data_IF_826812919141
#
_entry.id   IF_826812919141
#
_cell.length_a   1.000
_cell.length_b   1.000
_cell.length_c   1.000
_cell.angle_alpha   90.00
_cell.angle_beta   90.00
_cell.angle_gamma   90.00
#
_symmetry.space_group_name_H-M   'P 1'
#
loop_
_entity.id
_entity.type
_entity.pdbx_description
1 polymer ?
#
# COMPACT_ATOMS: atom_id res chain seq x y z
N UNK A 1 -23.04 24.43 3.03
CA UNK A 1 -23.02 23.20 2.18
C UNK A 1 -24.35 23.13 1.77
N UNK A 2 -25.19 23.24 0.38
CA UNK A 2 -26.34 22.75 0.22
C UNK A 2 -26.20 21.00 0.23
N UNK A 3 -27.34 20.46 0.89
CA UNK A 3 -27.76 19.23 1.13
C UNK A 3 -28.06 18.67 -0.06
N UNK A 4 -28.08 17.54 -1.08
CA UNK A 4 -28.72 17.08 -1.74
C UNK A 4 -29.67 15.89 -0.95
N UNK A 5 -31.06 16.11 -1.06
CA UNK A 5 -31.90 15.40 -0.95
C UNK A 5 -32.87 14.30 -2.22
N UNK A 6 -31.98 13.79 -2.23
CA UNK A 6 -32.55 12.19 -3.27
C UNK A 6 -33.87 11.29 -2.66
N UNK A 7 -34.59 11.56 -3.26
CA UNK A 7 -35.64 10.08 -2.95
C UNK A 7 -35.48 8.99 -3.76
N UNK A 8 -34.91 8.12 -3.10
CA UNK A 8 -34.55 6.67 -3.63
C UNK A 8 -35.73 5.78 -4.53
N UNK A 9 -36.85 5.72 -3.64
CA UNK A 9 -37.96 5.22 -4.23
C UNK A 9 -38.75 5.85 -5.55
N UNK A 10 -38.33 7.16 -5.67
CA UNK A 10 -38.57 7.56 -6.86
C UNK A 10 -37.94 7.35 -8.41
N UNK A 11 -36.82 7.74 -7.69
CA UNK A 11 -35.61 7.24 -8.94
C UNK A 11 -35.97 5.26 -9.70
N UNK A 12 -36.47 4.54 -8.41
CA UNK A 12 -36.60 3.39 -8.71
C UNK A 12 -37.87 3.16 -9.69
N UNK A 13 -38.93 3.95 -9.24
CA UNK A 13 -40.34 4.07 -10.03
C UNK A 13 -39.94 4.85 -11.38
N UNK A 14 -39.01 5.96 -11.99
CA UNK A 14 -38.58 6.82 -13.17
C UNK A 14 -37.75 5.60 -13.42
N UNK A 15 -36.60 4.13 -13.05
CA UNK A 15 -36.01 3.81 -13.89
C UNK A 15 -37.09 2.51 -14.63
N UNK A 16 -37.90 2.63 -13.52
CA UNK A 16 -39.32 1.06 -13.85
C UNK A 16 -40.12 1.50 -15.41
N UNK A 17 -40.68 3.22 -15.09
CA UNK A 17 -41.15 4.01 -16.23
C UNK A 17 -40.04 3.59 -17.65
N UNK A 18 -39.26 4.50 -17.55
CA UNK A 18 -37.74 3.84 -18.34
C UNK A 18 -37.69 2.91 -19.54
N UNK A 19 -38.16 1.85 -18.40
CA UNK A 19 -37.63 0.22 -19.15
C UNK A 19 -38.86 -0.13 -19.84
N UNK A 20 -40.40 0.22 -19.77
CA UNK A 20 -41.51 0.37 -19.84
C UNK A 20 -41.49 0.87 -21.27
N UNK A 21 -40.91 2.12 -21.33
CA UNK A 21 -40.45 3.02 -22.43
C UNK A 21 -39.88 1.83 -23.61
N UNK A 22 -38.92 2.04 -23.33
CA UNK A 22 -38.04 1.38 -23.85
C UNK A 22 -38.44 -0.12 -24.95
N UNK A 23 -38.73 -0.83 -24.00
CA UNK A 23 -39.31 -1.76 -24.34
C UNK A 23 -40.61 -1.56 -25.48
N UNK A 24 -41.59 -0.44 -25.12
CA UNK A 24 -42.68 -0.31 -26.11
C UNK A 24 -41.92 0.00 -27.60
N UNK A 25 -41.15 1.26 -27.45
CA UNK A 25 -40.05 1.66 -28.70
C UNK A 25 -39.38 0.61 -29.07
N UNK A 26 -38.92 -0.28 -28.63
CA UNK A 26 -38.35 -1.11 -29.42
C UNK A 26 -39.21 -2.20 -30.19
N UNK A 27 -40.52 -2.33 -29.65
CA UNK A 27 -41.58 -3.38 -29.83
C UNK A 27 -41.95 -2.36 -31.85
N UNK A 28 -42.00 -1.34 -31.72
CA UNK A 28 -42.41 -0.23 -32.55
C UNK A 28 -41.40 -0.28 -33.94
N UNK A 29 -40.11 -0.06 -33.23
CA UNK A 29 -39.01 -0.22 -34.41
C UNK A 29 -38.80 -1.50 -34.98
N UNK A 30 -39.26 -2.93 -34.51
CA UNK A 30 -39.33 -4.13 -34.84
C UNK A 30 -40.54 -4.77 -35.69
N UNK A 31 -41.28 -3.86 -35.65
CA UNK A 31 -42.71 -3.85 -36.39
C UNK A 31 -42.17 -2.94 -37.67
N UNK A 32 -41.64 -2.06 -37.25
CA UNK A 32 -41.42 -1.21 -38.95
C UNK A 32 -40.51 -1.62 -39.49
N UNK A 33 -39.35 -2.48 -38.85
CA UNK A 33 -38.82 -2.92 -39.91
C UNK A 33 -38.71 -3.43 -41.30
N UNK A 34 -39.69 -4.21 -41.42
CA UNK A 34 -40.30 -5.21 -42.59
C UNK A 34 -40.43 -3.64 -43.87
N UNK A 35 -41.10 -2.97 -43.20
CA UNK A 35 -42.04 -1.89 -43.79
C UNK A 35 -41.67 -0.89 -44.45
N UNK A 36 -40.36 -1.02 -43.71
CA UNK A 36 -39.54 0.95 -44.33
C UNK A 36 -38.21 -0.01 -44.82
N UNK A 37 -38.05 -1.35 -45.09
CA UNK A 37 -36.83 -1.92 -45.44
C UNK A 37 -36.87 -2.42 -47.22
N UNK A 38 -38.09 -3.15 -47.23
CA UNK A 38 -38.43 -4.52 -48.41
C UNK A 38 -39.57 -3.53 -48.98
N UNK A 39 -39.29 -2.10 -49.17
CA UNK A 39 -40.30 -1.21 -50.46
C UNK A 39 -39.75 -1.92 -52.16
N UNK A 40 -41.03 -1.93 -52.66
CA UNK A 40 -41.16 -2.10 -54.28
C UNK A 40 -41.12 -0.79 -54.96
N UNK A 41 -40.21 -1.24 -55.76
CA UNK A 41 -40.52 -0.13 -57.25
C UNK A 41 -41.70 -0.28 -57.56
N UNK A 42 -42.39 1.66 -57.31
CA UNK A 42 -43.74 1.65 -58.10
C UNK A 42 -44.05 1.81 -59.71
N UNK A 43 -42.70 1.73 -60.46
CA UNK A 43 -42.70 1.42 -61.88
C UNK A 43 -41.11 0.51 -62.09
N UNK A 44 -41.96 -0.18 -63.59
CA UNK A 44 -39.97 -0.72 -63.85
C UNK A 44 -39.20 0.28 -64.19
N UNK A 45 -39.93 1.19 -63.98
CA UNK A 45 -38.22 2.52 -64.52
C UNK A 45 -36.94 2.63 -63.22
N UNK A 46 -35.65 3.12 -63.91
CA UNK A 46 -34.65 2.79 -62.98
C UNK A 46 -34.59 4.27 -61.99
N UNK A 47 -35.50 5.39 -62.07
CA UNK A 47 -35.78 5.62 -61.00
C UNK A 47 -36.89 5.92 -59.80
N UNK A 48 -37.87 5.10 -60.11
CA UNK A 48 -38.28 4.12 -58.93
C UNK A 48 -37.59 3.28 -58.42
N UNK A 49 -36.92 2.69 -59.02
CA UNK A 49 -36.06 1.35 -58.50
C UNK A 49 -35.10 2.12 -57.67
N UNK A 50 -34.52 3.46 -57.95
CA UNK A 50 -33.60 3.99 -57.45
C UNK A 50 -33.94 4.45 -56.21
N UNK A 51 -35.46 4.78 -56.49
CA UNK A 51 -35.56 5.26 -54.96
C UNK A 51 -36.47 4.99 -53.55
N UNK A 52 -36.96 3.21 -54.49
CA UNK A 52 -37.21 2.08 -53.10
C UNK A 52 -35.90 1.77 -53.16
N UNK A 53 -34.79 1.54 -53.54
CA UNK A 53 -33.13 1.22 -53.18
C UNK A 53 -32.80 2.28 -52.13
N UNK A 54 -33.06 4.08 -52.33
CA UNK A 54 -32.92 4.21 -50.99
C UNK A 54 -33.35 4.82 -49.95
N UNK A 55 -35.07 4.41 -50.04
CA UNK A 55 -35.69 4.57 -48.70
C UNK A 55 -35.34 2.92 -47.96
N UNK A 56 -35.01 1.99 -48.80
CA UNK A 56 -34.75 0.72 -48.27
C UNK A 56 -33.25 0.85 -47.33
N UNK A 57 -32.00 1.63 -48.00
CA UNK A 57 -30.77 2.26 -46.91
C UNK A 57 -31.39 2.82 -46.37
N UNK A 58 -31.68 3.72 -46.04
CA UNK A 58 -32.33 4.75 -45.20
C UNK A 58 -32.69 3.83 -44.46
N UNK A 59 -34.07 3.09 -44.39
CA UNK A 59 -34.70 2.18 -43.26
C UNK A 59 -33.78 1.45 -42.52
N UNK A 60 -32.36 0.62 -43.08
CA UNK A 60 -31.26 -0.36 -42.89
C UNK A 60 -30.40 0.80 -41.62
N UNK A 61 -30.03 1.86 -42.37
CA UNK A 61 -29.16 2.69 -41.18
C UNK A 61 -30.23 3.78 -40.07
N UNK A 62 -31.43 3.56 -40.32
CA UNK A 62 -32.36 3.82 -39.16
C UNK A 62 -32.50 2.66 -38.11
N UNK A 63 -32.33 1.12 -38.45
CA UNK A 63 -32.62 0.04 -37.66
C UNK A 63 -31.12 -0.24 -37.20
N UNK A 64 -29.98 0.03 -37.66
CA UNK A 64 -28.63 0.13 -36.94
C UNK A 64 -27.94 1.22 -36.01
N UNK A 65 -28.90 2.40 -36.13
CA UNK A 65 -29.27 3.60 -35.06
C UNK A 65 -29.82 3.22 -34.01
N UNK A 66 -31.10 2.39 -34.37
CA UNK A 66 -32.24 1.98 -33.32
C UNK A 66 -32.04 1.25 -32.20
N UNK A 67 -31.03 -0.20 -32.40
CA UNK A 67 -29.98 -0.46 -32.13
C UNK A 67 -29.09 -0.39 -30.89
N UNK A 68 -28.42 0.84 -31.56
CA UNK A 68 -27.56 1.73 -30.53
C UNK A 68 -28.23 2.35 -29.58
N UNK A 69 -29.20 3.17 -29.88
CA UNK A 69 -30.42 3.94 -28.96
C UNK A 69 -30.79 2.88 -27.78
N UNK A 70 -30.99 1.74 -28.30
CA UNK A 70 -31.50 0.76 -27.09
C UNK A 70 -30.36 0.16 -26.85
N UNK A 71 -29.07 0.34 -26.65
CA UNK A 71 -27.98 -0.09 -26.02
C UNK A 71 -27.73 0.90 -25.16
N UNK A 72 -27.71 1.99 -25.50
CA UNK A 72 -27.22 3.53 -24.14
C UNK A 72 -28.65 3.70 -23.23
N UNK A 73 -30.19 3.25 -24.02
CA UNK A 73 -31.05 3.20 -22.79
C UNK A 73 -30.94 2.37 -21.81
N UNK A 74 -30.37 1.00 -22.48
CA UNK A 74 -30.74 0.02 -21.53
C UNK A 74 -29.18 0.29 -20.17
N UNK A 75 -28.37 0.72 -20.81
CA UNK A 75 -27.14 1.23 -19.83
C UNK A 75 -27.59 2.63 -18.96
N UNK A 76 -28.00 3.44 -19.55
CA UNK A 76 -28.91 4.06 -18.47
C UNK A 76 -29.69 4.04 -17.78
N UNK A 77 -30.79 3.36 -18.17
CA UNK A 77 -31.73 2.69 -17.06
C UNK A 77 -31.20 1.67 -15.67
N UNK A 78 -29.54 1.03 -15.70
CA UNK A 78 -28.85 0.03 -15.69
C UNK A 78 -28.76 1.63 -14.29
N UNK A 79 -27.78 2.16 -14.93
CA UNK A 79 -26.94 3.45 -13.96
C UNK A 79 -27.94 3.34 -12.83
N UNK A 80 -29.34 4.22 -13.62
CA UNK A 80 -30.18 5.14 -12.89
C UNK A 80 -30.38 3.88 -11.34
N UNK A 81 -30.67 2.84 -11.64
CA UNK A 81 -31.49 1.89 -10.91
C UNK A 81 -29.78 1.69 -9.87
N UNK A 82 -28.90 1.66 -10.41
CA UNK A 82 -27.50 1.81 -9.54
C UNK A 82 -27.25 2.88 -8.31
N UNK A 83 -27.93 3.93 -8.93
CA UNK A 83 -27.66 5.12 -7.84
C UNK A 83 -28.48 5.35 -7.52
N UNK A 84 -29.91 4.73 -7.56
CA UNK A 84 -31.12 4.74 -6.16
C UNK A 84 -30.52 3.93 -5.25
N UNK A 85 -29.87 2.79 -5.28
CA UNK A 85 -29.54 2.09 -4.64
C UNK A 85 -28.05 2.29 -3.99
N UNK A 86 -27.14 3.51 -4.56
CA UNK A 86 -25.97 3.96 -3.99
C UNK A 86 -26.50 4.99 -2.73
N UNK A 87 -27.85 5.99 -3.13
CA UNK A 87 -28.29 7.12 -2.59
C UNK A 87 -28.80 6.33 -1.19
N UNK A 88 -29.39 5.29 -1.00
CA UNK A 88 -30.43 4.78 -0.30
C UNK A 88 -29.49 4.00 0.82
N UNK A 89 -27.94 3.28 0.04
CA UNK A 89 -27.39 2.98 1.02
C UNK A 89 -26.36 3.95 2.04
N UNK A 90 -26.19 5.27 1.56
CA UNK A 90 -25.72 6.17 1.73
C UNK A 90 -26.59 7.21 3.10
N UNK A 91 -28.10 7.18 3.09
CA UNK A 91 -28.60 7.78 3.96
C UNK A 91 -28.74 6.62 5.28
N UNK A 92 -28.53 5.28 4.85
CA UNK A 92 -28.65 4.16 5.85
C UNK A 92 -27.35 4.39 6.59
N UNK A 93 -26.09 4.74 5.97
CA UNK A 93 -25.14 5.12 6.52
C UNK A 93 -24.64 5.77 7.25
N UNK A 94 -25.51 7.17 6.96
CA UNK A 94 -25.66 8.20 7.79
C UNK A 94 -26.40 8.16 9.02
N UNK A 95 -27.71 7.36 9.06
CA UNK A 95 -28.53 7.02 9.88
C UNK A 95 -27.93 6.49 11.22
N UNK A 96 -27.01 5.07 10.90
CA UNK A 96 -26.48 4.24 11.77
C UNK A 96 -25.64 5.54 12.86
N UNK A 97 -24.66 6.40 11.73
CA UNK A 97 -23.73 6.85 12.12
C UNK A 97 -23.97 8.03 13.47
N UNK A 98 -25.07 8.75 13.18
CA UNK A 98 -25.90 9.13 13.71
C UNK A 98 -26.28 8.10 15.22
N UNK A 99 -26.58 6.69 15.32
CA UNK A 99 -27.39 6.06 16.04
C UNK A 99 -25.92 6.00 17.40
N UNK A 100 -25.14 5.74 16.29
CA UNK A 100 -23.44 5.30 17.37
C UNK A 100 -23.19 6.62 17.95
N UNK A 101 -23.31 8.14 17.35
CA UNK A 101 -22.66 9.31 18.06
C UNK A 101 -23.63 9.33 19.32
N UNK A 102 -25.41 9.08 18.92
CA UNK A 102 -26.21 9.30 20.02
C UNK A 102 -25.96 8.14 21.09
N UNK A 103 -25.08 6.95 21.36
CA UNK A 103 -24.79 6.01 22.14
C UNK A 103 -23.49 6.39 22.67
N UNK A 104 -22.64 6.97 21.62
CA UNK A 104 -21.20 7.50 22.38
C UNK A 104 -21.59 9.09 23.30
N UNK A 105 -22.46 9.73 23.04
CA UNK A 105 -22.49 10.85 23.37
C UNK A 105 -22.22 10.74 25.51
N UNK A 106 -23.12 9.63 25.80
CA UNK A 106 -22.72 10.25 27.59
C UNK A 106 -21.71 9.77 28.15
N UNK A 107 -21.33 8.62 26.93
CA UNK A 107 -19.52 8.51 27.38
C UNK A 107 -18.60 9.17 27.27
N UNK A 108 -18.50 9.88 26.04
CA UNK A 108 -17.60 11.04 25.64
C UNK A 108 -18.14 12.28 26.64
N UNK A 109 -19.07 12.71 27.53
CA UNK A 109 -19.21 13.10 28.41
C UNK A 109 -19.10 13.29 29.65
N UNK A 110 -18.50 11.53 30.28
CA UNK A 110 -18.41 11.66 31.08
C UNK A 110 -16.70 10.78 31.19
N UNK A 111 -16.20 10.15 30.29
CA UNK A 111 -14.88 9.23 30.47
C UNK A 111 -14.38 10.55 29.28
N UNK A 112 -14.38 10.91 28.38
CA UNK A 112 -13.44 11.88 27.49
C UNK A 112 -13.37 10.87 26.41
N UNK A 113 -13.75 9.81 26.14
CA UNK A 113 -13.28 8.64 25.13
C UNK A 113 -14.81 8.10 24.59
N UNK A 114 -15.14 7.58 23.20
CA UNK A 114 -16.85 6.86 22.93
C UNK A 114 -16.38 5.50 23.30
N UNK A 115 -17.99 5.05 23.76
CA UNK A 115 -17.68 3.37 23.74
C UNK A 115 -17.34 2.87 22.67
N UNK A 116 -17.83 3.25 21.45
CA UNK A 116 -18.00 2.69 20.37
C UNK A 116 -17.39 3.03 19.19
N UNK A 117 -16.14 2.74 18.69
CA UNK A 117 -15.31 3.97 17.31
C UNK A 117 -13.82 3.37 17.24
N UNK A 118 -13.83 3.58 16.39
CA UNK A 118 -12.15 3.43 15.91
C UNK A 118 -11.69 4.16 16.53
N UNK A 119 -10.12 4.64 16.83
CA UNK A 119 -9.23 5.62 17.20
C UNK A 119 -9.26 6.54 15.86
N UNK A 120 -8.42 7.37 16.13
CA UNK A 120 -8.21 9.14 14.82
C UNK A 120 -7.16 8.31 13.83
N UNK A 121 -6.41 8.23 13.21
CA UNK A 121 -5.37 7.76 12.90
C UNK A 121 -4.36 9.23 12.99
N UNK A 122 -3.10 9.46 13.32
CA UNK A 122 -2.18 10.49 13.04
C UNK A 122 -2.08 10.79 11.87
N UNK A 123 -1.89 12.33 11.75
CA UNK A 123 -1.73 12.64 10.58
C UNK A 123 -0.19 12.30 10.09
N UNK A 124 -0.10 11.88 8.13
CA UNK A 124 1.17 11.43 8.24
C UNK A 124 2.32 12.55 7.50
N UNK A 125 3.58 12.44 8.01
CA UNK A 125 4.67 13.59 8.51
C UNK A 125 4.13 14.61 9.10
N UNK A 126 3.76 14.37 10.17
CA UNK A 126 3.57 14.98 11.56
C UNK A 126 4.13 14.16 12.87
N UNK A 127 4.53 12.84 12.81
CA UNK A 127 4.94 12.27 13.84
C UNK A 127 3.78 12.17 14.80
N UNK A 128 2.26 12.40 14.72
CA UNK A 128 1.23 12.88 15.53
C UNK A 128 0.90 11.64 15.73
N UNK A 129 0.56 10.98 17.17
CA UNK A 129 0.02 9.69 17.50
C UNK A 129 -1.25 9.62 17.19
N UNK A 130 -1.38 8.32 16.97
CA UNK A 130 -2.72 7.77 16.54
C UNK A 130 -4.16 7.80 17.93
N UNK A 131 -5.16 8.43 17.86
CA UNK A 131 -5.95 8.17 18.75
C UNK A 131 -6.43 6.96 19.72
N UNK A 132 -6.80 6.47 20.71
CA UNK A 132 -7.28 5.67 21.21
C UNK A 132 -9.23 5.07 20.88
N UNK A 133 -9.24 3.63 20.63
CA UNK A 133 -10.27 3.11 20.06
C UNK A 133 -11.16 3.80 21.31
N UNK A 134 -12.21 3.32 20.89
CA UNK A 134 -13.65 3.33 21.61
C UNK A 134 -13.27 2.14 22.99
N UNK A 135 -14.08 2.69 24.50
CA UNK A 135 -13.74 2.16 25.49
C UNK A 135 -14.14 0.60 25.58
N UNK A 136 -15.27 0.31 24.92
CA UNK A 136 -15.84 -1.39 24.48
C UNK A 136 -15.09 -2.22 23.36
N UNK A 137 -15.47 -1.36 22.51
CA UNK A 137 -15.51 -1.98 21.19
C UNK A 137 -14.19 -0.67 19.88
N UNK A 138 -13.60 -0.75 19.38
CA UNK A 138 -12.44 -0.04 18.84
C UNK A 138 -11.25 -0.25 19.01
N UNK A 139 -10.60 0.02 17.25
CA UNK A 139 -9.51 -0.61 17.30
C UNK A 139 -8.60 1.04 17.35
N UNK A 140 -7.28 0.80 17.71
CA UNK A 140 -6.92 2.21 18.25
C UNK A 140 -6.09 2.65 16.53
N UNK A 141 -6.00 3.97 16.24
CA UNK A 141 -5.87 4.58 15.19
C UNK A 141 -4.54 4.53 14.82
N UNK A 142 -4.05 4.66 13.67
CA UNK A 142 -2.57 4.21 13.31
C UNK A 142 -1.65 5.90 13.82
N UNK A 143 -0.23 5.51 13.91
CA UNK A 143 0.40 6.54 14.43
C UNK A 143 1.00 7.13 13.22
N UNK A 144 0.81 8.53 13.04
CA UNK A 144 1.68 9.48 12.03
C UNK A 144 2.78 9.48 11.53
N UNK A 145 3.33 9.27 10.49
CA UNK A 145 4.73 9.08 10.00
C UNK A 145 5.46 10.46 10.74
N UNK A 146 6.61 10.37 10.63
CA UNK A 146 7.53 11.42 11.22
C UNK A 146 8.10 12.21 10.19
N UNK A 147 8.04 13.70 10.30
CA UNK A 147 8.98 15.18 8.96
C UNK A 147 10.58 14.30 9.42
N UNK A 148 11.20 14.33 8.59
CA UNK A 148 12.88 14.58 8.57
C UNK A 148 13.21 15.14 10.14
N UNK A 149 13.51 14.53 10.91
CA UNK A 149 13.92 14.82 12.91
C UNK A 149 13.07 14.85 13.30
N UNK A 150 11.60 14.26 13.19
CA UNK A 150 10.52 14.00 13.95
C UNK A 150 10.32 12.44 14.00
N UNK A 151 10.27 12.21 15.22
CA UNK A 151 9.71 10.11 15.24
C UNK A 151 8.43 10.18 14.78
N UNK A 152 8.17 8.78 14.56
CA UNK A 152 6.73 8.70 13.91
C UNK A 152 5.81 8.70 15.49
N UNK A 153 4.48 8.69 15.35
CA UNK A 153 3.66 8.85 16.11
C UNK A 153 3.37 7.58 16.93
N UNK A 154 2.72 7.26 18.04
CA UNK A 154 2.68 5.97 18.67
C UNK A 154 1.26 5.67 18.02
N UNK A 155 1.16 4.28 17.93
CA UNK A 155 0.10 4.01 17.48
C UNK A 155 -1.33 3.56 18.77
N UNK A 156 -2.73 3.95 18.49
CA UNK A 156 -3.20 4.45 19.32
C UNK A 156 -3.80 3.18 19.92
N UNK A 157 -4.11 2.87 21.43
CA UNK A 157 -4.60 1.60 22.41
C UNK A 157 -6.10 1.66 21.36
N UNK A 158 -6.26 0.16 21.37
CA UNK A 158 -8.15 -0.27 21.36
C UNK A 158 -8.16 -0.56 22.61
N UNK A 159 -9.69 -0.29 22.18
CA UNK A 159 -10.76 -0.75 23.27
C UNK A 159 -10.03 -2.27 23.98
N UNK A 160 -11.57 -2.71 24.80
CA UNK A 160 -11.61 -3.90 25.50
C UNK A 160 -12.04 -4.69 24.10
N UNK A 161 -12.61 -4.97 23.07
CA UNK A 161 -12.67 -5.44 21.70
C UNK A 161 -11.85 -4.62 20.48
N UNK A 162 -10.55 -4.87 20.19
CA UNK A 162 -10.12 -4.31 18.90
C UNK A 162 -8.73 -4.76 18.47
N UNK A 163 -8.00 -4.15 17.65
CA UNK A 163 -6.60 -3.87 17.00
C UNK A 163 -6.30 -2.90 17.75
N UNK A 164 -4.79 -3.03 18.23
CA UNK A 164 -4.16 -1.72 18.51
C UNK A 164 -3.39 -0.84 17.25
N UNK A 165 -3.27 0.02 16.85
CA UNK A 165 -3.18 1.20 16.39
C UNK A 165 -1.42 0.83 16.20
N UNK A 166 -1.32 0.38 14.44
CA UNK A 166 0.02 0.87 13.72
C UNK A 166 0.83 1.97 14.40
N UNK A 167 2.41 1.76 14.88
CA UNK A 167 2.40 2.57 15.11
C UNK A 167 3.40 3.42 13.75
N UNK A 168 4.10 4.62 13.56
CA UNK A 168 4.33 5.85 12.25
C UNK A 168 5.74 5.21 12.12
N UNK A 169 6.42 5.66 10.69
CA UNK A 169 7.12 5.73 10.59
C UNK A 169 8.20 6.35 11.36
N UNK A 170 9.47 6.86 11.67
CA UNK A 170 10.55 7.86 12.11
C UNK A 170 10.79 8.32 10.88
N UNK A 171 11.08 9.49 10.91
CA UNK A 171 11.53 10.87 9.88
C UNK A 171 13.38 9.98 10.07
N UNK A 172 14.27 10.82 9.18
CA UNK A 172 15.64 10.39 8.70
C UNK A 172 16.03 11.29 10.29
N UNK A 173 17.02 9.71 10.84
CA UNK A 173 17.47 9.55 11.84
C UNK A 173 16.70 9.60 12.87
N UNK A 174 15.28 9.38 13.01
CA UNK A 174 14.52 9.23 14.27
C UNK A 174 13.52 7.62 14.35
N UNK A 175 13.07 7.36 15.28
CA UNK A 175 12.66 6.36 15.92
C UNK A 175 10.96 6.08 15.73
N UNK A 176 10.75 4.91 14.84
CA UNK A 176 9.61 4.67 14.73
C UNK A 176 8.40 4.54 16.49
N UNK A 177 7.26 4.76 16.02
CA UNK A 177 6.46 5.16 16.85
C UNK A 177 6.42 3.55 17.31
N UNK A 178 5.42 3.18 18.63
CA UNK A 178 5.28 1.84 19.30
C UNK A 178 3.61 1.87 18.83
N UNK A 179 3.45 0.22 18.26
CA UNK A 179 2.30 -0.51 18.34
C UNK A 179 1.24 -0.23 19.28
N UNK A 180 -0.17 0.06 19.19
CA UNK A 180 -0.44 0.28 20.05
C UNK A 180 -1.60 -0.91 20.91
N UNK A 181 -1.70 -1.17 22.30
CA UNK A 181 -1.76 -2.12 22.63
C UNK A 181 -3.43 -2.49 23.30
N UNK A 182 -3.80 -3.77 23.58
CA UNK A 182 -5.48 -3.83 23.31
C UNK A 182 -5.50 -4.48 24.79
N UNK A 183 -7.12 -3.88 25.35
CA UNK A 183 -7.37 -4.74 26.74
C UNK A 183 -7.86 -5.59 26.57
N UNK A 184 -8.63 -6.46 25.81
CA UNK A 184 -9.36 -7.84 26.54
C UNK A 184 -8.80 -9.05 25.29
N UNK A 185 -9.85 -8.66 24.53
CA UNK A 185 -9.68 -9.31 23.04
C UNK A 185 -9.05 -8.46 21.62
N UNK A 186 -7.93 -9.70 21.46
CA UNK A 186 -7.51 -8.65 20.01
C UNK A 186 -6.30 -9.04 20.28
N UNK A 187 -5.07 -8.25 18.79
CA UNK A 187 -4.11 -8.26 18.40
C UNK A 187 -3.17 -6.72 18.44
N UNK A 188 -1.77 -6.59 19.06
CA UNK A 188 -1.36 -5.65 19.52
C UNK A 188 -1.12 -4.85 18.29
N UNK A 189 -1.03 -3.67 18.01
CA UNK A 189 -0.54 -3.07 16.41
C UNK A 189 1.33 -3.04 16.30
N UNK A 190 1.77 -3.18 14.94
CA UNK A 190 2.60 -3.42 14.93
C UNK A 190 3.55 -1.53 15.37
N UNK A 191 4.99 -2.14 15.60
CA UNK A 191 6.14 -0.69 15.99
C UNK A 191 6.22 -0.48 14.22
N UNK A 192 6.36 1.10 14.34
CA UNK A 192 6.98 1.91 13.04
C UNK A 192 7.80 1.55 12.47
N UNK A 193 8.73 1.60 11.69
CA UNK A 193 9.92 1.69 11.23
C UNK A 193 10.43 2.69 11.61
N UNK A 194 11.90 2.77 12.09
CA UNK A 194 13.49 3.82 12.19
C UNK A 194 13.24 4.12 10.58
N UNK A 195 13.46 5.61 11.09
CA UNK A 195 14.25 6.29 9.83
C UNK A 195 15.52 6.34 9.43
N UNK A 196 15.89 6.65 8.15
CA UNK A 196 17.22 6.40 7.30
C UNK A 196 18.03 7.43 8.16
N UNK A 197 19.47 6.96 8.42
CA UNK A 197 19.98 7.56 9.32
C UNK A 197 20.17 7.06 10.54
N UNK A 198 20.11 5.92 11.21
CA UNK A 198 19.97 5.01 11.73
C UNK A 198 18.85 4.87 13.05
N UNK A 199 17.84 5.56 12.54
CA UNK A 199 16.40 5.50 13.63
C UNK A 199 16.06 4.05 14.18
N UNK A 200 15.65 3.93 15.23
CA UNK A 200 15.39 2.89 15.76
C UNK A 200 13.86 2.13 15.53
N UNK A 201 13.38 1.16 15.34
CA UNK A 201 12.11 0.49 14.71
C UNK A 201 11.52 0.95 16.10
N UNK A 202 10.42 1.24 16.03
CA UNK A 202 9.04 1.10 17.34
C UNK A 202 8.61 -0.29 17.54
N UNK A 203 8.83 -0.03 19.22
CA UNK A 203 7.75 -1.59 19.71
C UNK A 203 6.64 -2.14 19.32
N UNK A 204 6.74 -3.51 19.04
CA UNK A 204 4.95 -4.09 18.80
C UNK A 204 4.44 -3.47 19.95
N UNK A 205 2.84 -3.09 20.20
CA UNK A 205 2.12 -3.30 21.02
C UNK A 205 1.38 -4.54 21.67
N UNK A 206 1.34 -5.20 22.54
CA UNK A 206 0.80 -5.90 23.44
C UNK A 206 -0.51 -6.51 23.27
N UNK A 207 -1.07 -7.64 22.97
CA UNK A 207 -2.17 -8.23 22.80
C UNK A 207 -3.13 -8.01 24.11
N UNK A 208 -4.49 -8.25 23.00
CA UNK A 208 -5.17 -8.61 24.53
C UNK A 208 -4.95 -9.56 25.44
N UNK A 209 -5.55 -9.02 26.93
CA UNK A 209 -5.15 -10.54 28.26
C UNK A 209 -5.56 -11.82 27.87
N UNK A 210 -6.50 -11.66 27.09
CA UNK A 210 -7.38 -13.03 26.82
C UNK A 210 -6.79 -13.82 25.83
N UNK A 211 -6.89 -13.19 24.73
CA UNK A 211 -7.24 -13.88 22.90
C UNK A 211 -6.26 -12.65 22.22
N UNK A 212 -4.95 -12.72 21.96
CA UNK A 212 -4.53 -11.96 20.98
C UNK A 212 -3.19 -12.64 20.39
N UNK A 213 -2.68 -12.39 19.26
CA UNK A 213 -1.10 -12.04 18.58
C UNK A 213 0.09 -10.54 19.31
N UNK A 214 0.51 -10.89 19.98
CA UNK A 214 1.70 -9.29 20.63
C UNK A 214 1.80 -8.26 19.09
N UNK A 215 1.67 -7.69 18.39
CA UNK A 215 2.29 -6.58 17.46
C UNK A 215 4.05 -7.12 17.10
N UNK A 216 4.05 -7.24 15.60
CA UNK A 216 5.90 -7.07 16.00
C UNK A 216 6.62 -5.91 16.34
N UNK A 217 7.71 -6.05 16.15
CA UNK A 217 8.40 -5.00 15.81
C UNK A 217 8.60 -4.26 14.78
N UNK A 218 9.13 -3.05 14.62
CA UNK A 218 8.75 -2.48 13.61
C UNK A 218 10.91 -2.53 13.21
N UNK A 219 11.07 -2.42 12.04
CA UNK A 219 12.50 -2.64 11.03
C UNK A 219 13.45 -1.13 12.13
N UNK A 220 14.58 -1.86 12.02
CA UNK A 220 15.52 -0.14 12.18
C UNK A 220 15.78 0.57 10.64
N UNK A 221 16.23 1.66 10.96
CA UNK A 221 16.33 2.30 9.67
C UNK A 221 17.93 2.04 9.09
N UNK A 222 18.11 2.56 8.07
CA UNK A 222 19.41 2.22 7.32
C UNK A 222 20.25 3.41 8.04
N UNK A 223 21.40 3.21 8.05
CA UNK A 223 22.65 3.45 8.99
C UNK A 223 22.58 3.47 10.21
N UNK A 224 22.03 1.83 10.57
CA UNK A 224 22.51 0.96 11.51
C UNK A 224 21.83 0.99 12.84
N UNK A 225 20.18 1.23 12.99
CA UNK A 225 19.12 1.48 13.35
C UNK A 225 18.80 0.44 13.83
N UNK A 226 18.84 -0.25 15.35
CA UNK A 226 17.95 -1.38 16.35
C UNK A 226 16.76 -1.91 15.53
N UNK A 227 16.24 -3.19 15.45
CA UNK A 227 15.06 -3.78 15.26
C UNK A 227 14.36 -3.11 16.57
N UNK A 228 12.76 -2.67 16.68
CA UNK A 228 12.27 -2.82 17.59
C UNK A 228 12.01 -4.19 18.10
N UNK A 229 11.46 -4.18 19.59
CA UNK A 229 10.72 -5.57 19.82
C UNK A 229 9.45 -5.83 19.91
N UNK A 230 9.36 -7.34 19.38
CA UNK A 230 7.43 -7.52 19.65
C UNK A 230 6.98 -7.16 20.64
N UNK A 231 5.67 -7.34 20.57
CA UNK A 231 4.29 -6.75 21.41
C UNK A 231 4.41 -8.40 22.72
N UNK A 232 4.00 -8.43 23.61
CA UNK A 232 3.41 -9.70 24.15
C UNK A 232 1.95 -10.18 23.62
N UNK A 233 1.91 -11.53 23.36
CA UNK A 233 0.69 -12.20 23.23
C UNK A 233 -0.47 -11.84 24.13
N UNK A 234 -1.69 -13.08 23.63
CA UNK A 234 -2.70 -12.52 24.84
C UNK A 234 -2.00 -13.82 26.12
N UNK A 235 -2.22 -13.36 27.25
CA UNK A 235 -1.71 -13.77 28.46
C UNK A 235 -1.91 -15.26 28.71
N UNK A 236 -3.47 -15.81 28.21
CA UNK A 236 -4.01 -17.00 28.79
C UNK A 236 -3.74 -17.50 26.61
N UNK A 237 -4.20 -16.97 26.29
CA UNK A 237 -4.29 -17.16 24.65
C UNK A 237 -3.43 -16.46 23.31
N UNK A 238 -2.03 -16.88 23.10
CA UNK A 238 -1.50 -16.26 21.85
C UNK A 238 -0.13 -16.03 21.51
N UNK A 239 0.45 -16.13 20.62
CA UNK A 239 1.72 -15.75 20.51
C UNK A 239 2.43 -14.88 20.76
N UNK A 240 3.48 -14.36 21.37
CA UNK A 240 4.40 -12.97 21.20
C UNK A 240 5.03 -12.49 19.77
N UNK A 241 4.78 -11.29 19.28
CA UNK A 241 4.90 -10.85 18.41
C UNK A 241 6.60 -10.81 17.58
N UNK A 242 6.78 -10.51 16.64
CA UNK A 242 7.71 -11.11 15.80
C UNK A 242 8.84 -9.49 16.09
N UNK A 243 10.21 -9.57 16.69
CA UNK A 243 11.11 -8.42 16.74
C UNK A 243 11.67 -8.04 15.55
N UNK A 244 11.06 -7.13 15.10
CA UNK A 244 11.68 -6.21 13.97
C UNK A 244 13.34 -6.54 13.43
N UNK A 245 13.76 -6.22 12.31
CA UNK A 245 15.04 -6.61 11.87
C UNK A 245 16.09 -5.13 12.10
N UNK A 246 17.27 -5.64 12.65
CA UNK A 246 18.03 -4.37 12.36
C UNK A 246 18.72 -3.72 11.24
N UNK A 247 18.55 -2.71 11.46
CA UNK A 247 18.97 -1.51 10.24
C UNK A 247 20.53 -2.01 9.19
N UNK A 248 20.28 -1.91 7.93
CA UNK A 248 21.68 -1.77 7.10
C UNK A 248 22.64 -0.61 7.79
N UNK A 249 23.99 -1.08 8.12
CA UNK A 249 24.73 0.48 7.92
C UNK A 249 26.00 0.42 7.19
N UNK A 250 27.04 1.49 7.01
CA UNK A 250 28.11 1.50 6.20
C UNK A 250 29.55 1.57 7.25
N UNK A 251 30.35 1.13 7.10
CA UNK A 251 31.71 1.20 8.10
C UNK A 251 31.61 0.37 8.87
N UNK A 252 30.97 -0.91 9.04
CA UNK A 252 31.33 -1.92 10.16
C UNK A 252 30.16 -1.43 11.23
N UNK A 253 29.05 -0.39 10.77
CA UNK A 253 28.15 0.01 11.99
C UNK A 253 26.75 -1.10 11.09
N UNK A 254 26.05 -1.93 11.95
CA UNK A 254 24.82 -2.49 11.66
C UNK A 254 23.92 -2.34 12.80
N UNK A 255 22.80 -2.63 12.73
CA UNK A 255 21.63 -2.34 13.84
C UNK A 255 21.42 -3.56 13.92
N UNK A 256 21.44 -4.23 15.67
CA UNK A 256 20.68 -5.37 16.47
C UNK A 256 19.27 -5.53 15.39
N UNK A 257 18.79 -6.50 15.74
CA UNK A 257 17.60 -7.63 15.40
C UNK A 257 16.67 -7.11 16.88
N UNK A 258 15.68 -6.86 17.12
CA UNK A 258 14.61 -6.47 18.09
C UNK A 258 14.49 -8.07 18.93
N UNK A 259 14.01 -8.13 20.06
CA UNK A 259 13.86 -9.87 20.69
C UNK A 259 12.37 -9.65 19.93
N UNK A 260 11.96 -10.72 20.20
CA UNK A 260 10.57 -11.24 20.05
C UNK A 260 9.74 -11.48 21.49
N UNK A 261 8.66 -10.99 21.33
CA UNK A 261 7.57 -10.64 22.35
C UNK A 261 7.27 -12.07 23.10
N UNK A 262 6.94 -12.05 24.30
CA UNK A 262 6.69 -13.34 25.30
C UNK A 262 5.45 -13.86 24.85
N UNK A 263 5.13 -15.04 24.67
CA UNK A 263 3.75 -15.70 24.34
C UNK A 263 2.77 -15.88 25.64
N UNK A 264 1.85 -16.57 25.37
CA UNK A 264 0.68 -16.73 26.57
C UNK A 264 1.23 -17.53 27.17
N UNK A 265 1.03 -17.32 28.60
CA UNK A 265 1.52 -18.15 29.74
C UNK A 265 1.00 -19.24 29.85
N UNK A 266 -0.41 -19.43 29.63
CA UNK A 266 -1.63 -21.12 29.38
C UNK A 266 -0.85 -21.59 27.91
N UNK A 267 -1.35 -21.04 26.90
CA UNK A 267 -0.92 -21.32 25.35
C UNK A 267 -0.85 -19.76 24.77
N UNK A 268 0.78 -20.19 24.00
CA UNK A 268 1.34 -19.10 23.37
C UNK A 268 3.02 -19.40 23.71
N UNK A 269 3.52 -19.55 22.04
CA UNK A 269 5.08 -19.28 21.94
C UNK A 269 5.15 -18.35 22.12
N UNK A 270 6.51 -17.73 22.26
CA UNK A 270 7.44 -16.35 22.07
C UNK A 270 7.27 -16.43 20.80
N UNK A 271 7.54 -15.34 20.30
CA UNK A 271 7.81 -14.67 18.82
C UNK A 271 9.33 -14.33 18.62
N UNK A 272 9.70 -14.69 17.22
CA UNK A 272 10.69 -15.30 16.86
C UNK A 272 11.86 -13.65 17.08
N UNK A 273 12.94 -13.49 17.40
CA UNK A 273 13.61 -12.44 17.41
C UNK A 273 14.34 -11.81 16.14
N UNK A 274 14.41 -10.84 15.92
CA UNK A 274 14.79 -9.87 14.41
C UNK A 274 15.97 -10.36 14.04
N UNK A 275 16.09 -10.26 13.05
CA UNK A 275 17.95 -10.20 12.12
C UNK A 275 18.63 -8.92 12.93
N UNK A 276 19.66 -9.31 12.74
CA UNK A 276 20.24 -8.56 13.19
C UNK A 276 20.83 -8.11 11.33
N UNK A 277 21.09 -6.56 10.72
CA UNK A 277 22.04 -5.67 10.30
C UNK A 277 23.00 -6.25 9.48
N UNK A 278 22.89 -6.09 8.04
CA UNK A 278 24.28 -6.30 7.79
C UNK A 278 25.29 -5.23 7.49
N UNK A 279 26.85 -4.72 7.93
CA UNK A 279 27.64 -3.96 7.95
C UNK A 279 28.47 -3.81 6.67
N UNK A 280 28.25 -2.56 5.85
CA UNK A 280 28.94 -2.53 5.67
C UNK A 280 30.29 -2.76 4.98
N UNK A 281 31.43 -3.34 4.25
CA UNK A 281 32.36 -3.50 4.58
C UNK A 281 33.26 -1.95 4.16
N UNK A 282 33.84 -2.40 5.75
CA UNK A 282 34.51 -0.74 6.02
C UNK A 282 35.61 -0.49 4.63
N UNK A 283 35.53 0.84 4.26
CA UNK A 283 36.59 1.11 2.99
C UNK A 283 38.05 0.17 3.49
N UNK A 284 37.86 -0.70 2.87
CA UNK A 284 39.56 -1.14 3.18
C UNK A 284 40.62 -0.25 2.70
N UNK A 285 41.42 0.10 3.10
CA UNK A 285 42.57 0.97 2.98
C UNK A 285 42.90 1.04 1.68
N UNK A 286 43.15 -0.20 1.06
CA UNK A 286 42.81 -0.07 -0.42
C UNK A 286 41.97 0.23 -1.86
N UNK A 287 41.03 0.85 -1.44
CA UNK A 287 39.71 1.41 -1.89
C UNK A 287 40.44 3.02 -1.73
N UNK A 288 40.75 3.45 -0.67
CA UNK A 288 41.19 5.06 -0.52
C UNK A 288 42.60 4.96 -1.11
N UNK A 289 43.26 3.83 -1.05
CA UNK A 289 44.31 3.72 -1.75
C UNK A 289 44.40 4.11 -3.35
N UNK A 290 43.20 3.66 -4.38
CA UNK A 290 43.13 3.64 -5.25
C UNK A 290 42.13 5.09 -5.47
N UNK A 291 41.59 5.02 -5.00
CA UNK A 291 40.82 6.69 -5.34
C UNK A 291 41.88 7.49 -4.86
N UNK A 292 43.03 7.73 -3.97
CA UNK A 292 43.77 8.87 -3.97
C UNK A 292 44.99 8.95 -4.80
N UNK A 293 45.06 7.38 -5.43
CA UNK A 293 46.34 7.30 -6.46
C UNK A 293 45.74 7.30 -7.45
N UNK A 294 44.61 7.44 -7.87
CA UNK A 294 43.37 7.51 -9.38
C UNK A 294 43.27 9.51 -9.14
N UNK A 295 42.99 10.06 -7.78
CA UNK A 295 43.05 11.80 -7.34
C UNK A 295 44.73 12.43 -7.94
N UNK A 296 45.59 11.82 -7.33
CA UNK A 296 46.85 12.31 -7.27
C UNK A 296 47.28 12.17 -8.95
N UNK A 297 47.02 11.00 -9.48
CA UNK A 297 47.68 11.12 -10.87
C UNK A 297 46.85 11.68 -11.75
N UNK A 298 45.13 12.03 -11.70
CA UNK A 298 44.54 13.15 -12.30
C UNK A 298 45.26 14.84 -12.33
N UNK A 299 45.52 14.92 -10.99
CA UNK A 299 46.16 16.40 -10.84
C UNK A 299 47.66 16.22 -11.46
N UNK A 300 48.66 15.21 -11.43
CA UNK A 300 49.95 15.45 -12.09
C UNK A 300 49.58 15.52 -13.62
N UNK A 301 48.42 15.35 -14.21
CA UNK A 301 48.09 14.82 -15.50
C UNK A 301 47.63 16.39 -15.91
N UNK A 302 46.76 16.71 -15.11
CA UNK A 302 46.23 18.48 -15.17
C UNK A 302 47.27 19.45 -14.93
N UNK A 303 48.83 19.13 -14.39
CA UNK A 303 49.89 19.86 -14.60
C UNK A 303 50.26 19.83 -15.55
N UNK A 304 50.84 18.74 -16.08
CA UNK A 304 51.90 18.77 -17.39
C UNK A 304 50.77 19.20 -18.56
N UNK A 305 51.40 20.22 -19.37
CA UNK A 305 51.05 20.88 -20.36
C UNK A 305 51.69 19.71 -21.39
N UNK A 306 50.89 19.43 -22.57
CA UNK A 306 51.36 18.38 -23.42
C UNK A 306 51.36 19.19 -25.02
N UNK A 307 52.78 19.56 -24.88
CA UNK A 307 52.83 20.28 -26.20
C UNK A 307 53.47 19.88 -27.20
N UNK A 308 52.87 17.94 -27.78
CA UNK A 308 53.75 17.01 -28.77
C UNK A 308 52.24 16.38 -29.23
N UNK A 309 51.95 15.71 -29.91
CA UNK A 309 50.65 14.77 -30.22
C UNK A 309 50.86 13.59 -29.93
N UNK A 310 52.38 12.80 -29.69
CA UNK A 310 52.04 11.81 -28.88
C UNK A 310 52.11 11.69 -27.79
N UNK A 311 51.94 12.81 -27.10
CA UNK A 311 51.42 12.40 -25.49
C UNK A 311 50.21 12.17 -25.03
N UNK A 312 50.05 12.68 -25.73
CA UNK A 312 47.62 12.91 -25.60
C UNK A 312 47.51 11.12 -25.72
N UNK A 313 48.08 10.61 -27.00
CA UNK A 313 47.76 9.22 -27.03
C UNK A 313 48.09 8.33 -26.05
N UNK A 314 48.96 8.52 -25.92
CA UNK A 314 49.82 7.40 -24.54
C UNK A 314 48.31 7.95 -23.04
N UNK A 315 48.45 8.84 -22.85
CA UNK A 315 47.09 9.12 -21.64
C UNK A 315 46.22 8.55 -21.86
N UNK A 316 45.55 8.74 -23.05
CA UNK A 316 44.26 7.86 -23.11
C UNK A 316 44.45 6.21 -22.93
N UNK A 317 45.63 5.78 -23.54
CA UNK A 317 45.96 4.26 -23.39
C UNK A 317 45.59 3.84 -21.75
N UNK A 318 46.47 4.82 -21.07
CA UNK A 318 46.87 4.51 -19.70
C UNK A 318 45.14 5.34 -18.99
N UNK A 319 44.63 5.55 -19.42
CA UNK A 319 42.98 6.07 -18.83
C UNK A 319 41.88 4.53 -19.20
N UNK A 320 41.89 4.37 -20.21
CA UNK A 320 41.27 3.02 -20.68
C UNK A 320 42.10 1.63 -19.83
N UNK A 321 43.04 1.71 -19.69
CA UNK A 321 43.67 0.15 -19.49
C UNK A 321 43.34 0.24 -17.42
N UNK A 322 43.14 1.43 -16.75
CA UNK A 322 42.82 1.58 -15.52
C UNK A 322 41.55 1.73 -15.46
N UNK A 323 40.58 2.01 -16.49
CA UNK A 323 39.24 1.24 -16.47
C UNK A 323 38.86 0.08 -16.85
N UNK A 324 39.50 -0.84 -17.58
CA UNK A 324 39.74 -2.13 -17.63
C UNK A 324 39.91 -2.82 -16.28
N UNK A 325 40.82 -2.34 -15.92
CA UNK A 325 41.17 -3.20 -14.58
C UNK A 325 40.47 -3.38 -13.04
N UNK A 326 39.59 -2.04 -13.19
CA UNK A 326 38.69 -2.21 -12.04
C UNK A 326 37.51 -2.91 -12.61
N UNK A 327 36.77 -2.46 -13.80
CA UNK A 327 35.87 -3.56 -14.21
C UNK A 327 36.00 -4.77 -14.07
N UNK A 328 37.05 -5.61 -14.58
CA UNK A 328 37.22 -6.81 -14.60
C UNK A 328 37.79 -7.07 -12.65
N UNK A 329 37.68 -5.93 -11.81
CA UNK A 329 37.77 -6.74 -10.46
C UNK A 329 36.45 -6.47 -10.10
N UNK A 330 35.63 -6.31 -9.94
CA UNK A 330 34.23 -5.68 -9.67
C UNK A 330 33.38 -7.35 -10.15
N UNK A 331 33.70 -7.51 -11.61
CA UNK A 331 33.09 -8.62 -11.99
C UNK A 331 33.71 -9.99 -11.91
N UNK A 332 34.66 -10.08 -10.65
CA UNK A 332 35.10 -10.75 -10.16
C UNK A 332 34.97 -11.39 -8.59
N UNK A 333 34.68 -9.95 -8.12
CA UNK A 333 33.44 -10.15 -6.55
C UNK A 333 32.33 -10.58 -7.26
N UNK A 334 31.52 -10.30 -7.51
CA UNK A 334 29.84 -10.71 -8.25
C UNK A 334 30.08 -11.92 -8.49
N UNK A 335 31.06 -12.58 -9.21
CA UNK A 335 30.93 -14.22 -9.39
C UNK A 335 31.55 -14.82 -8.15
N UNK A 336 32.17 -14.12 -7.57
CA UNK A 336 32.54 -15.02 -5.69
C UNK A 336 31.51 -15.19 -5.38
N UNK A 337 30.57 -13.72 -5.16
CA UNK A 337 29.38 -13.46 -4.52
C UNK A 337 27.83 -14.13 -4.98
N UNK A 338 28.27 -14.56 -5.93
CA UNK A 338 26.94 -15.26 -7.02
C UNK A 338 27.07 -17.10 -6.15
N UNK A 339 28.97 -17.53 -6.31
CA UNK A 339 29.00 -18.89 -5.84
C UNK A 339 29.15 -19.36 -4.38
N UNK A 340 28.82 -18.04 -3.39
CA UNK A 340 28.27 -18.47 -2.43
C UNK A 340 26.75 -18.64 -1.67
N UNK A 341 25.60 -18.40 -3.26
CA UNK A 341 24.42 -18.69 -2.96
C UNK A 341 23.79 -20.05 -3.43
N UNK A 342 24.68 -21.22 -3.53
CA UNK A 342 24.01 -22.46 -3.89
C UNK A 342 23.75 -23.22 -2.35
N UNK A 343 22.14 -23.79 -2.43
CA UNK A 343 21.48 -24.20 -1.43
C UNK A 343 21.93 -25.76 -0.62
N UNK A 344 22.34 -25.69 0.24
CA UNK A 344 22.79 -27.03 1.20
C UNK A 344 21.48 -28.32 0.97
N UNK A 345 22.15 -29.01 0.27
CA UNK A 345 21.44 -30.91 0.50
C UNK A 345 21.06 -31.48 2.01
N UNK A 346 19.92 -31.59 2.24
CA UNK A 346 20.15 -32.57 3.17
C UNK A 346 21.04 -33.87 3.66
N UNK A 347 21.99 -33.75 5.07
CA UNK A 347 22.19 -34.85 4.91
C UNK A 347 21.30 -36.02 5.76
N UNK A 348 22.13 -37.43 5.35
CA UNK A 348 21.48 -38.74 5.64
C UNK A 348 21.99 -39.29 6.65
N UNK A 349 21.00 -40.02 7.36
CA UNK A 349 21.91 -40.35 8.55
C UNK A 349 22.20 -42.08 8.06
N UNK A 350 23.52 -42.73 8.75
CA UNK A 350 24.11 -43.58 8.71
C UNK A 350 23.41 -44.88 9.53
N UNK A 351 22.95 -45.71 8.94
CA UNK A 351 22.46 -47.40 9.79
C UNK A 351 23.80 -47.89 10.91
N UNK A 352 23.37 -48.13 12.33
CA UNK A 352 23.25 -49.05 13.04
C UNK A 352 22.16 -49.66 14.04
#
# INVERSE_FOLDING_TARGET
MPFVVTIPEQLSIAATSLANIGSTISTANTAAAAPTTTLLAAGADEVSTAIAALFGSHGQAFQALSAQAENLHGQFVTTLNSSAFSYASAEAANASQNLVNALNMPAEGLLGRPLIGDGTDGAPGTGQDGGDGGILWGNGGNGGSGAPGQRGGDGGDAGLLGKGGYGGNGGAGQTGGTGGSVGLFGNGGGGGGGGAGGGAGGLGGDAGLVFGVGGPGGDGGDGGGTGGAGGAGGTFWGPGGAGGSGGHGGAGIAGNGGAGGPGGAVFGTGGDGGQGGLGGSGGTAEQAATAACCSARAGRAAKAHPTTTRGARVERAAMAACCWVTAGKAGRAERRASAAAEPAAPAAAPAC
#
